data_IF_064953306890
#
_entry.id   IF_064953306890
#
_cell.length_a   1.000
_cell.length_b   1.000
_cell.length_c   1.000
_cell.angle_alpha   90.00
_cell.angle_beta   90.00
_cell.angle_gamma   90.00
#
_symmetry.space_group_name_H-M   'P 1'
#
loop_
_entity.id
_entity.type
_entity.pdbx_description
1 polymer ?
#
# COMPACT_ATOMS: atom_id res chain seq x y z
N UNK A 1 -21.31 -3.00 -17.98
CA UNK A 1 -20.57 -2.48 -16.47
C UNK A 1 -21.30 -1.77 -15.29
N UNK A 2 -22.35 -1.93 -14.42
CA UNK A 2 -22.58 -1.27 -13.49
C UNK A 2 -21.39 0.14 -13.52
N UNK A 3 -22.31 0.92 -13.22
CA UNK A 3 -21.28 2.31 -12.88
C UNK A 3 -21.12 2.62 -11.26
N UNK A 4 -19.89 2.79 -10.90
CA UNK A 4 -19.62 2.96 -9.76
C UNK A 4 -20.25 3.87 -9.25
N UNK A 5 -20.61 4.38 -7.92
CA UNK A 5 -21.40 4.94 -7.15
C UNK A 5 -20.57 5.61 -5.85
N UNK A 6 -20.93 7.22 -5.84
CA UNK A 6 -19.81 8.07 -4.71
C UNK A 6 -20.78 8.58 -4.15
N UNK A 7 -20.80 8.84 -2.81
CA UNK A 7 -21.64 9.58 -2.24
C UNK A 7 -20.51 10.61 -1.42
N UNK A 8 -21.04 11.50 -1.27
CA UNK A 8 -20.18 12.79 -0.98
C UNK A 8 -21.31 13.36 0.05
N UNK A 9 -20.75 13.71 1.42
CA UNK A 9 -21.15 14.16 2.46
C UNK A 9 -20.52 15.43 3.30
N UNK A 10 -21.75 16.34 3.55
CA UNK A 10 -20.98 17.85 3.95
C UNK A 10 -22.18 18.60 4.30
N UNK A 11 -21.89 19.07 5.49
CA UNK A 11 -23.41 19.92 6.03
C UNK A 11 -23.52 20.88 5.37
N UNK A 12 -22.28 21.48 4.39
CA UNK A 12 -22.75 23.09 3.95
C UNK A 12 -23.08 22.98 2.34
N UNK A 13 -24.50 22.84 2.29
CA UNK A 13 -24.84 22.75 0.73
C UNK A 13 -24.36 23.96 -0.35
N UNK A 14 -23.66 24.14 -0.13
CA UNK A 14 -22.99 25.37 -0.91
C UNK A 14 -21.44 24.78 -1.78
N UNK A 15 -21.02 23.67 -0.96
CA UNK A 15 -20.11 22.52 -0.85
C UNK A 15 -20.39 21.44 -1.80
N UNK A 16 -21.35 20.96 -1.59
CA UNK A 16 -22.03 19.99 -2.27
C UNK A 16 -22.63 20.78 -3.61
N UNK A 17 -22.94 21.51 -3.58
CA UNK A 17 -23.07 22.39 -4.98
C UNK A 17 -22.18 22.56 -5.86
N UNK A 18 -20.77 22.58 -5.17
CA UNK A 18 -19.87 22.93 -5.67
C UNK A 18 -18.78 21.72 -6.46
N UNK A 19 -19.43 20.72 -5.63
CA UNK A 19 -19.00 19.20 -5.82
C UNK A 19 -19.92 18.88 -6.80
N UNK A 20 -20.83 19.49 -7.05
CA UNK A 20 -22.01 18.62 -7.81
C UNK A 20 -21.92 19.47 -9.50
N UNK A 21 -21.33 20.35 -9.14
CA UNK A 21 -20.52 21.21 -10.59
C UNK A 21 -19.50 20.84 -10.82
N UNK A 22 -18.91 20.38 -10.28
CA UNK A 22 -17.17 20.33 -10.58
C UNK A 22 -17.16 18.68 -11.12
N UNK A 23 -17.74 18.17 -10.55
CA UNK A 23 -18.16 16.82 -11.44
C UNK A 23 -19.33 16.26 -12.16
N UNK A 24 -19.84 16.87 -12.07
CA UNK A 24 -20.85 16.65 -13.78
C UNK A 24 -20.29 16.25 -14.92
N UNK A 25 -19.49 16.33 -15.26
CA UNK A 25 -18.93 15.03 -16.16
C UNK A 25 -19.06 14.03 -16.42
N UNK A 26 -18.27 13.76 -14.77
CA UNK A 26 -18.39 12.41 -14.20
C UNK A 26 -19.67 11.46 -13.80
N UNK A 27 -20.81 12.23 -14.11
CA UNK A 27 -21.90 11.59 -14.19
C UNK A 27 -22.71 10.84 -15.31
N UNK A 28 -21.98 10.99 -16.09
CA UNK A 28 -22.03 10.21 -17.45
C UNK A 28 -21.88 8.64 -17.39
N UNK A 29 -20.05 8.41 -16.19
CA UNK A 29 -19.93 7.51 -16.29
C UNK A 29 -19.87 6.87 -14.55
N UNK A 30 -21.01 7.67 -13.70
CA UNK A 30 -20.88 7.70 -12.54
C UNK A 30 -21.84 7.71 -11.89
N UNK A 31 -22.08 6.83 -10.74
CA UNK A 31 -23.83 7.34 -9.66
C UNK A 31 -23.22 8.63 -8.52
N UNK A 32 -23.57 9.44 -8.78
CA UNK A 32 -23.61 10.68 -7.65
C UNK A 32 -24.36 10.68 -6.62
N UNK A 33 -24.25 10.57 -5.59
CA UNK A 33 -25.15 10.86 -4.40
C UNK A 33 -24.45 11.75 -3.45
N UNK A 34 -25.53 12.78 -2.65
CA UNK A 34 -24.90 13.94 -1.92
C UNK A 34 -26.11 13.83 -0.49
N UNK A 35 -25.62 14.18 0.54
CA UNK A 35 -25.85 14.00 1.53
C UNK A 35 -25.66 14.90 2.82
N UNK A 36 -26.42 15.71 3.15
CA UNK A 36 -25.85 16.77 4.31
C UNK A 36 -25.86 16.53 5.72
N UNK A 37 -26.29 15.11 5.96
CA UNK A 37 -25.73 14.99 7.28
C UNK A 37 -25.39 13.41 6.94
N UNK A 38 -24.67 13.17 8.09
CA UNK A 38 -24.19 11.59 8.55
C UNK A 38 -25.23 11.01 8.53
N UNK A 39 -26.61 11.03 9.30
CA UNK A 39 -27.84 10.53 8.82
C UNK A 39 -28.33 9.92 7.51
N UNK A 40 -28.16 10.80 6.85
CA UNK A 40 -29.01 10.89 5.73
C UNK A 40 -28.09 10.05 4.29
N UNK A 41 -26.85 10.10 5.15
CA UNK A 41 -26.07 9.66 4.16
C UNK A 41 -25.91 7.79 4.53
N UNK A 42 -26.03 7.33 5.72
CA UNK A 42 -26.50 5.89 6.03
C UNK A 42 -27.90 5.76 5.50
N UNK A 43 -28.50 6.55 5.63
CA UNK A 43 -30.05 6.09 4.86
C UNK A 43 -30.07 5.81 3.26
N UNK A 44 -28.98 6.77 2.96
CA UNK A 44 -29.16 6.50 1.46
C UNK A 44 -28.05 5.56 1.35
N UNK A 45 -27.19 5.07 1.88
CA UNK A 45 -26.09 3.86 1.61
C UNK A 45 -26.71 2.43 2.04
N UNK A 46 -27.94 2.34 2.56
CA UNK A 46 -28.71 1.60 2.94
C UNK A 46 -29.74 0.99 1.92
N UNK A 47 -30.54 2.14 1.01
CA UNK A 47 -31.07 2.19 -0.02
C UNK A 47 -30.56 1.52 -1.33
N UNK A 48 -29.08 1.93 -1.95
CA UNK A 48 -28.22 2.44 -2.74
C UNK A 48 -26.88 1.91 -2.54
N UNK A 49 -26.07 0.65 -3.35
CA UNK A 49 -25.08 0.42 -2.86
C UNK A 49 -23.82 1.55 -3.53
N UNK A 50 -22.79 1.56 -2.43
CA UNK A 50 -22.41 3.08 -1.87
C UNK A 50 -20.69 2.16 -2.51
N UNK A 51 -20.17 3.17 -3.46
CA UNK A 51 -18.58 2.25 -3.98
C UNK A 51 -17.28 2.98 -2.87
N UNK A 52 -17.76 4.43 -3.52
CA UNK A 52 -16.99 5.41 -1.88
C UNK A 52 -17.86 6.51 -1.47
N UNK A 53 -17.05 6.64 -0.55
CA UNK A 53 -18.10 7.55 0.46
C UNK A 53 -16.98 8.99 0.77
N UNK A 54 -16.95 9.92 0.89
CA UNK A 54 -16.19 10.96 0.81
C UNK A 54 -16.96 12.04 2.09
N UNK A 55 -16.44 12.23 3.01
CA UNK A 55 -17.25 12.93 3.89
C UNK A 55 -16.55 13.98 5.03
N UNK A 56 -17.52 14.88 5.00
CA UNK A 56 -16.57 15.92 5.78
C UNK A 56 -16.53 15.44 7.18
N UNK A 57 -15.21 15.91 7.92
CA UNK A 57 -14.47 15.84 9.29
C UNK A 57 -15.73 16.40 10.17
N UNK A 58 -16.11 17.97 10.06
CA UNK A 58 -16.76 18.58 10.70
C UNK A 58 -18.32 19.25 10.70
N UNK A 59 -19.25 18.09 10.78
CA UNK A 59 -20.33 17.88 10.55
C UNK A 59 -21.63 18.07 11.54
N UNK A 60 -22.30 18.93 12.04
CA UNK A 60 -23.30 18.81 13.22
C UNK A 60 -24.26 17.40 13.86
N UNK A 61 -23.80 17.61 14.94
CA UNK A 61 -24.68 15.87 15.36
C UNK A 61 -23.98 14.82 14.67
N UNK A 62 -23.59 14.32 13.90
CA UNK A 62 -22.82 12.94 13.62
C UNK A 62 -21.18 13.83 13.34
N UNK A 63 -20.35 13.33 13.58
CA UNK A 63 -19.19 14.10 12.81
C UNK A 63 -18.37 12.83 11.58
N UNK A 64 -17.55 13.52 10.83
CA UNK A 64 -17.40 12.35 9.75
C UNK A 64 -16.56 11.07 10.30
N UNK A 65 -16.12 11.50 11.77
CA UNK A 65 -15.49 10.52 12.33
C UNK A 65 -16.04 9.02 13.19
N UNK A 66 -17.59 9.36 13.03
CA UNK A 66 -18.76 8.59 13.64
C UNK A 66 -19.03 8.07 12.44
N UNK A 67 -19.75 8.97 11.84
CA UNK A 67 -20.12 8.53 10.19
C UNK A 67 -19.47 7.26 9.60
N UNK A 68 -18.02 7.49 9.37
CA UNK A 68 -17.09 6.53 8.67
C UNK A 68 -17.05 5.41 9.51
N UNK A 69 -17.14 5.11 10.91
CA UNK A 69 -16.25 4.19 11.81
C UNK A 69 -17.64 3.24 11.51
N UNK A 70 -19.37 3.83 11.59
CA UNK A 70 -20.42 3.54 11.11
C UNK A 70 -20.53 2.89 9.88
N UNK A 71 -20.06 3.45 8.82
CA UNK A 71 -19.57 2.84 7.43
C UNK A 71 -18.74 0.96 7.39
N UNK A 72 -18.02 1.57 8.51
CA UNK A 72 -16.63 0.49 8.46
C UNK A 72 -17.45 -0.62 8.99
N UNK A 73 -18.75 -0.52 10.10
CA UNK A 73 -18.97 -1.48 10.85
C UNK A 73 -20.19 -2.23 9.42
N UNK A 74 -21.05 -1.47 9.02
CA UNK A 74 -22.39 -2.03 8.13
C UNK A 74 -21.76 -2.09 6.87
N UNK A 75 -21.15 -1.27 6.14
CA UNK A 75 -20.70 -1.31 4.85
C UNK A 75 -19.25 -1.32 4.49
N UNK A 76 -18.30 -2.59 5.26
CA UNK A 76 -16.98 -2.87 5.08
C UNK A 76 -16.54 -2.57 3.42
N UNK A 77 -17.22 -2.90 2.48
CA UNK A 77 -16.71 -2.60 1.55
C UNK A 77 -16.56 -1.22 0.70
N UNK A 78 -17.09 -0.28 1.30
CA UNK A 78 -17.00 1.53 0.86
C UNK A 78 -16.10 1.58 1.01
N UNK A 79 -14.97 2.09 -0.02
CA UNK A 79 -14.18 3.07 0.56
C UNK A 79 -14.44 4.02 0.97
N UNK A 80 -13.88 4.59 2.28
CA UNK A 80 -13.64 5.97 3.04
C UNK A 80 -12.31 6.64 3.06
N UNK A 81 -13.20 7.90 2.24
CA UNK A 81 -12.16 9.26 2.31
C UNK A 81 -12.61 10.10 3.40
N UNK A 82 -11.86 10.98 3.92
CA UNK A 82 -12.08 12.22 4.66
C UNK A 82 -11.16 13.72 4.37
N UNK A 83 -12.66 14.88 3.83
CA UNK A 83 -12.16 15.39 3.88
C UNK A 83 -12.28 16.32 5.09
N UNK A 84 -10.21 17.06 5.38
CA UNK A 84 -10.56 17.62 6.46
C UNK A 84 -9.88 18.69 6.32
N UNK A 85 -10.53 19.79 7.31
CA UNK A 85 -9.41 20.94 7.56
C UNK A 85 -8.24 21.08 7.59
N UNK A 86 -7.33 22.53 8.26
CA UNK A 86 -6.24 22.59 8.81
C UNK A 86 -6.14 22.17 9.96
N UNK A 87 -7.51 22.58 10.86
CA UNK A 87 -7.34 22.13 12.61
C UNK A 87 -7.89 21.00 13.13
N UNK A 88 -7.78 20.20 12.07
CA UNK A 88 -8.54 18.80 12.65
C UNK A 88 -7.46 17.62 13.31
N UNK A 89 -6.54 17.92 13.62
CA UNK A 89 -5.29 17.22 14.22
C UNK A 89 -5.49 16.28 15.33
N UNK A 90 -6.82 16.97 16.25
CA UNK A 90 -6.80 15.76 16.90
C UNK A 90 -7.92 14.53 16.69
N UNK A 91 -8.61 15.26 15.87
CA UNK A 91 -9.81 14.19 15.09
C UNK A 91 -9.60 13.47 14.43
N UNK A 92 -8.38 13.72 13.82
CA UNK A 92 -7.36 12.96 12.35
C UNK A 92 -7.05 11.77 13.44
N UNK A 93 -6.11 11.74 14.52
CA UNK A 93 -5.52 10.79 15.38
C UNK A 93 -7.05 9.87 15.84
N UNK A 94 -8.20 10.17 15.86
CA UNK A 94 -9.01 8.72 16.34
C UNK A 94 -9.65 8.23 15.10
N UNK A 95 -9.61 8.70 14.00
CA UNK A 95 -9.94 8.47 12.47
C UNK A 95 -9.01 7.87 11.76
N UNK A 96 -7.62 7.36 12.27
CA UNK A 96 -6.68 6.90 11.65
C UNK A 96 -7.17 5.08 11.50
N UNK A 97 -7.75 4.36 12.29
CA UNK A 97 -8.15 3.48 11.98
C UNK A 97 -9.65 3.10 11.23
N UNK A 98 -9.96 3.73 11.13
CA UNK A 98 -11.18 4.40 10.18
C UNK A 98 -11.55 4.48 8.43
N UNK A 99 -10.58 5.44 8.46
CA UNK A 99 -10.15 6.29 7.36
C UNK A 99 -9.49 5.57 6.25
N UNK A 100 -9.81 5.27 4.98
CA UNK A 100 -8.79 4.98 4.05
C UNK A 100 -7.79 5.68 3.72
N UNK A 101 -8.18 7.08 3.47
CA UNK A 101 -7.74 8.44 2.85
C UNK A 101 -8.00 9.59 3.32
N UNK A 102 -7.38 10.19 3.66
CA UNK A 102 -7.42 11.76 4.14
C UNK A 102 -7.03 12.97 3.24
N UNK A 103 -7.81 13.38 2.44
CA UNK A 103 -7.70 14.71 1.95
C UNK A 103 -8.19 15.79 2.54
N UNK A 104 -7.13 17.21 2.07
CA UNK A 104 -6.76 18.40 2.97
C UNK A 104 -7.57 19.35 2.25
N UNK A 105 -8.62 20.11 2.20
CA UNK A 105 -9.22 21.19 2.08
C UNK A 105 -7.99 22.14 2.35
N UNK A 106 -8.62 23.14 1.14
CA UNK A 106 -8.88 23.14 -0.06
C UNK A 106 -7.98 22.05 -0.80
N UNK A 107 -8.88 21.07 -1.47
CA UNK A 107 -8.74 20.37 -2.71
C UNK A 107 -8.66 21.20 -3.97
N UNK A 108 -7.67 20.97 -4.85
CA UNK A 108 -7.82 21.57 -6.23
C UNK A 108 -8.64 20.35 -6.56
N UNK A 109 -9.38 20.49 -8.05
CA UNK A 109 -10.48 19.66 -8.53
C UNK A 109 -9.46 18.58 -9.05
N UNK A 110 -8.55 18.25 -9.21
CA UNK A 110 -7.80 17.68 -10.46
C UNK A 110 -7.25 16.30 -9.20
N UNK A 111 -6.65 16.87 -8.40
CA UNK A 111 -6.31 15.96 -7.26
C UNK A 111 -7.37 15.36 -6.38
N UNK A 112 -8.63 15.82 -6.35
CA UNK A 112 -9.65 14.88 -5.82
C UNK A 112 -10.52 13.91 -6.62
N UNK A 113 -10.18 14.26 -8.14
CA UNK A 113 -10.94 13.74 -9.50
C UNK A 113 -9.96 12.40 -9.57
N UNK A 114 -8.53 12.78 -9.78
CA UNK A 114 -7.11 11.59 -9.53
C UNK A 114 -7.50 10.51 -8.27
N UNK A 115 -8.35 11.00 -7.06
CA UNK A 115 -8.02 9.96 -5.88
C UNK A 115 -9.42 9.34 -6.44
N UNK A 116 -10.53 9.98 -6.67
CA UNK A 116 -11.87 9.18 -6.62
C UNK A 116 -11.43 8.28 -7.99
N UNK A 117 -10.93 8.51 -9.22
CA UNK A 117 -10.80 7.61 -10.22
C UNK A 117 -10.13 6.12 -9.48
N UNK A 118 -8.65 6.42 -9.09
CA UNK A 118 -8.30 5.43 -8.05
C UNK A 118 -8.77 5.02 -7.26
N UNK A 119 -10.40 5.20 -6.76
CA UNK A 119 -11.08 4.48 -5.61
C UNK A 119 -11.33 3.58 -6.32
N UNK A 120 -12.08 4.17 -7.65
CA UNK A 120 -12.94 3.73 -8.59
C UNK A 120 -12.19 2.29 -8.71
N UNK A 121 -10.99 2.68 -9.18
CA UNK A 121 -9.97 1.30 -10.07
C UNK A 121 -10.07 0.03 -9.31
N UNK A 122 -9.80 0.37 -7.80
CA UNK A 122 -9.47 0.01 -6.79
C UNK A 122 -10.46 -1.29 -6.31
N UNK A 123 -12.14 -0.55 -6.44
CA UNK A 123 -13.30 -0.88 -6.52
C UNK A 123 -13.43 -2.05 -7.98
N UNK A 124 -12.79 -1.72 -8.73
CA UNK A 124 -12.74 -2.77 -10.23
C UNK A 124 -11.66 -4.22 -10.14
N UNK A 125 -10.73 -3.95 -9.23
CA UNK A 125 -9.91 -5.08 -8.47
C UNK A 125 -10.43 -5.59 -8.22
N UNK A 126 -11.71 -5.58 -6.76
CA UNK A 126 -12.94 -5.96 -6.32
C UNK A 126 -13.71 -6.52 -7.17
N UNK A 127 -13.81 -6.36 -8.14
CA UNK A 127 -14.93 -7.14 -9.40
C UNK A 127 -14.84 -8.37 -8.99
N UNK A 128 -13.51 -9.38 -8.89
CA UNK A 128 -13.35 -10.35 -8.33
C UNK A 128 -14.24 -10.81 -7.26
N UNK A 129 -15.05 -10.99 -7.13
CA UNK A 129 -16.04 -11.91 -5.80
C UNK A 129 -15.56 -12.56 -5.20
N UNK A 130 -14.14 -13.42 -5.48
CA UNK A 130 -13.77 -14.33 -4.28
C UNK A 130 -12.67 -13.02 -3.78
N UNK A 131 -12.09 -11.80 -3.81
CA UNK A 131 -11.23 -11.16 -3.64
C UNK A 131 -12.65 -10.32 -2.72
N UNK A 132 -13.08 -9.89 -3.27
CA UNK A 132 -14.16 -9.29 -2.14
C UNK A 132 -14.77 -9.92 -0.96
N UNK A 133 -15.17 -11.22 -1.01
CA UNK A 133 -15.61 -12.31 -0.43
C UNK A 133 -14.44 -12.51 0.73
N UNK A 134 -13.31 -12.83 0.47
CA UNK A 134 -11.96 -12.23 1.27
C UNK A 134 -11.73 -11.53 1.89
N UNK A 135 -11.77 -10.02 1.24
CA UNK A 135 -11.38 -8.82 2.31
C UNK A 135 -12.00 -8.67 3.23
N UNK A 136 -13.77 -9.28 3.12
CA UNK A 136 -14.71 -8.78 4.21
C UNK A 136 -14.70 -9.90 5.17
N UNK A 137 -13.83 -10.90 5.25
CA UNK A 137 -13.44 -11.89 5.87
C UNK A 137 -11.90 -11.75 6.70
N UNK A 138 -11.08 -11.10 6.37
CA UNK A 138 -10.67 -10.52 6.73
C UNK A 138 -10.69 -9.58 8.12
N UNK A 139 -11.83 -9.15 8.00
CA UNK A 139 -12.56 -8.39 9.15
C UNK A 139 -12.27 -6.96 8.82
N UNK A 140 -11.63 -6.14 9.87
CA UNK A 140 -10.67 -4.88 10.06
C UNK A 140 -9.40 -5.05 8.87
N UNK A 141 -9.34 -4.06 7.93
CA UNK A 141 -8.43 -3.84 7.26
C UNK A 141 -7.35 -2.89 8.45
N UNK A 142 -6.16 -3.25 8.50
CA UNK A 142 -5.41 -2.11 8.92
C UNK A 142 -4.90 -1.10 8.62
N UNK A 143 -4.95 0.13 9.39
CA UNK A 143 -4.93 1.51 9.21
C UNK A 143 -3.76 1.59 8.37
N UNK A 144 -3.59 3.35 7.61
CA UNK A 144 -2.27 3.79 7.60
C UNK A 144 -1.75 4.00 9.00
N UNK A 145 -0.42 3.62 9.06
CA UNK A 145 0.41 3.83 10.32
C UNK A 145 0.57 5.79 10.59
N UNK A 146 0.01 5.71 12.11
CA UNK A 146 -0.16 7.20 12.87
C UNK A 146 1.14 8.43 12.15
N UNK A 147 2.09 7.25 12.48
CA UNK A 147 3.78 8.30 12.02
C UNK A 147 3.60 8.44 10.32
N UNK A 148 2.92 7.46 9.62
CA UNK A 148 3.40 7.72 8.02
C UNK A 148 2.00 8.98 7.56
N UNK A 149 0.89 8.90 8.68
CA UNK A 149 0.13 9.97 8.09
C UNK A 149 0.63 11.23 8.54
N UNK A 150 1.05 11.67 9.62
CA UNK A 150 1.77 12.77 10.15
C UNK A 150 2.73 12.99 9.14
N UNK A 151 3.42 12.30 8.70
CA UNK A 151 4.66 12.81 7.81
C UNK A 151 3.61 12.76 6.60
N UNK A 152 2.73 12.32 5.69
CA UNK A 152 2.42 12.70 4.75
C UNK A 152 1.37 14.13 4.61
N UNK A 153 1.08 14.31 5.75
CA UNK A 153 0.56 15.73 5.87
C UNK A 153 1.80 16.61 6.13
N UNK A 154 2.63 16.41 6.75
CA UNK A 154 3.91 17.23 6.75
C UNK A 154 4.31 18.34 5.55
N UNK A 155 5.11 16.80 4.71
CA UNK A 155 5.30 17.83 3.11
C UNK A 155 4.50 17.70 2.62
N UNK A 156 3.18 18.24 2.41
CA UNK A 156 2.04 19.62 2.02
C UNK A 156 1.87 20.80 2.43
N UNK A 157 2.80 20.78 3.38
CA UNK A 157 3.38 22.31 4.13
C UNK A 157 4.36 22.93 3.17
N UNK A 158 4.03 23.95 2.88
CA UNK A 158 5.54 24.43 1.70
C UNK A 158 6.93 25.09 2.81
N UNK A 159 6.87 24.70 4.04
CA UNK A 159 8.05 25.33 4.44
C UNK A 159 8.33 23.85 5.37
N UNK A 160 8.14 23.07 4.51
CA UNK A 160 7.89 20.84 5.37
C UNK A 160 9.88 21.45 5.41
N UNK A 161 10.53 21.07 6.42
CA UNK A 161 12.04 20.57 6.16
C UNK A 161 12.24 19.22 6.52
N UNK A 162 13.59 19.06 6.38
CA UNK A 162 14.12 17.55 6.56
C UNK A 162 14.05 17.35 7.81
N UNK A 163 14.38 18.63 9.17
CA UNK A 163 14.50 18.04 10.28
C UNK A 163 13.14 17.91 10.68
N UNK A 164 11.92 18.36 9.99
CA UNK A 164 10.74 18.32 10.97
C UNK A 164 10.26 16.76 10.56
N UNK A 165 10.57 16.85 9.58
CA UNK A 165 10.86 14.85 9.48
C UNK A 165 10.55 13.86 10.46
N UNK A 166 12.77 14.25 10.69
CA UNK A 166 13.21 13.58 11.52
C UNK A 166 12.76 13.89 13.45
N UNK A 167 12.31 15.01 13.75
CA UNK A 167 11.26 14.81 14.62
C UNK A 167 9.92 14.31 14.27
N UNK A 168 9.79 13.84 13.52
CA UNK A 168 8.24 13.46 13.70
C UNK A 168 8.56 11.83 13.84
N UNK A 169 9.93 11.17 13.29
CA UNK A 169 10.20 10.17 13.28
C UNK A 169 10.72 10.05 15.07
N UNK A 170 11.41 10.84 15.42
CA UNK A 170 11.94 10.39 16.57
C UNK A 170 10.56 10.86 18.09
N UNK A 171 9.79 11.46 17.60
CA UNK A 171 8.25 11.09 18.38
C UNK A 171 8.22 9.49 19.21
N UNK A 172 8.59 8.79 18.38
CA UNK A 172 8.64 7.45 18.28
C UNK A 172 9.76 6.58 18.65
N UNK A 173 10.12 6.43 20.08
CA UNK A 173 11.27 5.68 19.81
C UNK A 173 11.26 4.21 19.45
N UNK A 174 10.42 3.32 19.32
CA UNK A 174 10.07 2.63 18.71
C UNK A 174 10.44 2.22 16.84
N UNK A 175 9.77 3.02 16.69
CA UNK A 175 9.67 3.61 15.11
C UNK A 175 11.68 3.86 14.93
N UNK A 176 12.17 5.14 15.64
CA UNK A 176 13.46 5.58 15.53
C UNK A 176 14.41 4.14 15.47
N UNK A 177 14.36 3.38 16.76
CA UNK A 177 14.96 2.22 17.11
C UNK A 177 15.50 1.39 15.69
N UNK A 178 14.01 0.97 15.41
CA UNK A 178 14.24 0.05 13.69
C UNK A 178 14.68 0.72 12.98
N UNK A 179 14.28 2.05 12.36
CA UNK A 179 14.79 2.29 11.19
C UNK A 179 16.42 2.75 11.17
N UNK A 180 16.76 2.95 12.57
CA UNK A 180 18.20 3.24 12.76
C UNK A 180 18.97 1.50 12.58
N UNK A 181 18.57 0.95 13.04
CA UNK A 181 18.61 -0.89 12.86
C UNK A 181 18.67 -0.82 11.68
N UNK A 182 18.17 -0.61 10.90
CA UNK A 182 17.88 -1.08 9.05
C UNK A 182 18.58 -0.56 8.88
N UNK A 183 19.09 1.07 9.02
CA UNK A 183 19.65 2.01 8.65
C UNK A 183 21.53 1.78 8.60
N UNK A 184 21.50 1.00 9.20
CA UNK A 184 23.03 0.81 10.15
C UNK A 184 23.41 -1.36 9.49
N UNK A 185 22.19 -1.42 8.87
CA UNK A 185 22.79 -3.13 8.55
C UNK A 185 23.78 -2.43 7.45
N UNK A 186 24.10 -4.09 7.05
CA UNK A 186 25.09 -3.93 5.93
C UNK A 186 24.58 -3.55 4.16
N UNK A 187 23.28 -3.81 4.58
CA UNK A 187 22.48 -3.66 3.55
C UNK A 187 22.33 -2.19 2.61
N UNK A 188 22.83 -0.79 4.03
CA UNK A 188 22.54 0.73 3.53
C UNK A 188 23.88 0.85 3.15
N UNK A 189 25.33 -0.38 3.53
CA UNK A 189 26.41 -0.23 2.87
C UNK A 189 27.06 1.48 4.00
N UNK A 190 26.86 1.74 4.78
CA UNK A 190 27.29 3.34 5.31
C UNK A 190 28.89 2.39 6.08
N UNK A 191 29.59 3.04 5.77
CA UNK A 191 30.76 3.23 6.37
C UNK A 191 31.01 3.87 8.11
N UNK A 192 30.33 4.73 8.64
CA UNK A 192 29.90 4.91 9.66
C UNK A 192 28.23 5.18 10.12
N UNK A 193 28.55 4.37 11.57
CA UNK A 193 26.90 4.74 12.05
C UNK A 193 26.42 5.68 12.26
N UNK A 194 25.08 5.21 11.92
CA UNK A 194 24.04 6.49 11.90
C UNK A 194 23.49 6.55 12.97
N UNK A 195 23.64 7.79 13.54
CA UNK A 195 23.28 7.69 15.24
C UNK A 195 21.51 8.32 15.29
N UNK A 196 21.03 9.08 14.30
CA UNK A 196 19.89 9.99 14.59
C UNK A 196 19.26 9.80 13.20
N UNK A 197 17.52 9.85 13.40
CA UNK A 197 16.68 10.24 12.24
C UNK A 197 16.83 11.38 11.25
N UNK A 198 17.48 12.47 11.29
CA UNK A 198 18.25 13.28 10.99
C UNK A 198 19.06 13.20 9.66
N UNK A 199 19.80 12.21 10.33
CA UNK A 199 21.34 11.98 9.33
C UNK A 199 20.47 11.17 8.84
N UNK A 200 20.22 10.00 8.99
CA UNK A 200 19.32 8.81 8.43
C UNK A 200 18.17 9.70 6.75
N UNK A 201 17.58 10.63 7.30
CA UNK A 201 16.38 11.60 6.28
C UNK A 201 17.95 11.94 4.90
N UNK A 202 18.65 12.66 5.72
CA UNK A 202 19.77 13.29 5.02
C UNK A 202 20.70 12.58 4.13
N UNK A 203 20.54 11.56 4.29
CA UNK A 203 21.72 10.21 3.70
C UNK A 203 20.83 9.70 2.34
N UNK A 204 19.28 8.78 3.25
CA UNK A 204 18.52 8.11 2.29
C UNK A 204 18.09 8.74 1.43
N UNK A 205 17.62 10.27 2.00
CA UNK A 205 16.74 10.86 1.29
C UNK A 205 14.99 10.46 1.51
N UNK A 206 14.20 11.33 1.45
CA UNK A 206 12.98 11.38 2.05
C UNK A 206 11.90 10.33 1.30
N UNK A 207 11.78 10.02 0.40
CA UNK A 207 11.22 8.63 -0.36
C UNK A 207 11.94 7.16 -0.12
N UNK A 208 12.72 7.21 0.37
CA UNK A 208 13.48 5.63 1.30
C UNK A 208 13.10 5.83 2.76
N UNK A 209 13.16 7.09 3.20
CA UNK A 209 12.59 7.31 4.80
C UNK A 209 11.09 7.07 4.68
N UNK A 210 9.97 7.82 4.35
CA UNK A 210 8.88 7.46 4.33
C UNK A 210 8.63 5.98 4.09
N UNK A 211 8.98 5.31 3.43
CA UNK A 211 9.07 3.69 2.81
C UNK A 211 9.62 2.78 4.10
N UNK A 212 10.80 3.37 4.45
CA UNK A 212 10.92 2.22 6.23
C UNK A 212 9.89 2.98 7.01
N UNK A 213 9.59 4.08 7.36
CA UNK A 213 8.43 4.63 8.13
C UNK A 213 7.34 3.61 8.35
N UNK A 214 6.44 4.01 6.47
CA UNK A 214 5.38 2.51 6.52
C UNK A 214 5.72 1.35 6.92
N UNK A 215 6.96 1.04 6.89
CA UNK A 215 7.03 -0.49 6.31
C UNK A 215 7.28 -0.96 8.01
N UNK A 216 7.97 -0.24 8.75
CA UNK A 216 7.96 -0.33 10.55
C UNK A 216 6.47 -0.14 10.95
N UNK A 217 6.25 0.78 10.72
CA UNK A 217 4.61 0.88 11.26
C UNK A 217 3.53 -0.50 11.10
N UNK A 218 3.50 -1.04 9.98
CA UNK A 218 2.72 -2.55 9.45
C UNK A 218 3.37 -3.44 9.94
N UNK A 219 4.92 -3.08 9.81
CA UNK A 219 4.80 -4.82 10.86
C UNK A 219 5.53 -4.76 12.43
N UNK A 220 4.77 -3.08 12.84
CA UNK A 220 4.99 -3.33 14.30
C UNK A 220 3.45 -3.42 14.99
N UNK A 221 2.21 -3.15 14.05
CA UNK A 221 0.91 -3.55 14.59
C UNK A 221 0.58 -4.91 14.75
N UNK A 222 1.66 -5.31 14.57
CA UNK A 222 1.78 -7.61 14.12
C UNK A 222 1.62 -7.99 15.67
N UNK A 223 0.91 -8.56 15.86
CA UNK A 223 0.85 -9.44 17.02
C UNK A 223 1.84 -10.30 17.35
N UNK A 224 2.37 -10.85 18.95
CA UNK A 224 3.35 -11.99 18.96
C UNK A 224 2.21 -13.11 18.31
N UNK A 225 1.53 -12.88 18.86
CA UNK A 225 0.44 -14.71 18.33
C UNK A 225 0.78 -15.34 16.71
N UNK A 226 0.83 -14.41 15.73
CA UNK A 226 0.81 -14.33 14.54
C UNK A 226 2.79 -14.83 14.22
N UNK A 227 3.33 -14.42 14.89
CA UNK A 227 4.46 -14.64 14.94
C UNK A 227 4.58 -15.97 14.46
N UNK A 228 3.91 -16.88 15.37
CA UNK A 228 4.45 -18.48 15.10
C UNK A 228 4.22 -19.35 14.13
N UNK A 229 3.71 -19.06 13.39
CA UNK A 229 3.68 -19.72 12.01
C UNK A 229 4.24 -18.74 10.54
N UNK A 230 4.73 -17.89 10.78
CA UNK A 230 5.17 -17.09 9.93
C UNK A 230 6.50 -16.03 10.34
N UNK A 231 7.79 -16.60 10.33
CA UNK A 231 8.73 -15.36 10.91
C UNK A 231 8.40 -14.30 10.06
N UNK A 232 8.08 -13.36 10.65
CA UNK A 232 7.30 -11.58 10.59
C UNK A 232 8.87 -11.17 9.98
N UNK A 233 10.20 -11.68 11.17
CA UNK A 233 11.42 -11.26 10.95
C UNK A 233 12.23 -11.92 9.21
N UNK A 234 12.06 -13.12 8.94
CA UNK A 234 11.78 -13.68 7.51
C UNK A 234 10.87 -12.86 6.23
N UNK A 235 9.74 -12.38 6.87
CA UNK A 235 9.15 -11.31 5.82
C UNK A 235 9.62 -10.11 5.97
N UNK A 236 10.12 -9.72 6.92
CA UNK A 236 11.24 -8.41 6.95
C UNK A 236 12.31 -8.33 6.68
N UNK A 237 13.29 -9.13 6.21
CA UNK A 237 14.68 -9.56 6.02
C UNK A 237 14.04 -9.63 4.25
N UNK A 238 13.60 -10.57 4.03
CA UNK A 238 12.96 -10.81 2.75
C UNK A 238 12.56 -9.34 1.64
N UNK A 239 11.42 -8.90 2.72
CA UNK A 239 11.13 -7.79 1.78
C UNK A 239 12.51 -6.85 1.71
N UNK A 240 13.23 -6.32 2.59
CA UNK A 240 14.21 -5.39 2.70
C UNK A 240 15.09 -5.58 1.50
N UNK A 241 15.65 -7.15 1.67
CA UNK A 241 16.56 -7.16 0.61
C UNK A 241 15.88 -7.16 -1.14
N UNK A 242 14.70 -7.42 -1.28
CA UNK A 242 14.29 -7.19 -2.46
C UNK A 242 13.92 -5.86 -2.83
N UNK A 243 13.58 -4.67 -1.95
CA UNK A 243 13.25 -3.71 -2.27
C UNK A 243 15.03 -2.88 -2.91
N UNK A 244 16.25 -3.37 -1.92
CA UNK A 244 17.23 -2.76 -2.74
C UNK A 244 17.91 -3.74 -4.04
N UNK A 245 17.71 -4.96 -3.50
CA UNK A 245 18.16 -5.47 -5.39
C UNK A 245 17.27 -4.75 -6.51
N UNK A 246 16.04 -4.48 -6.09
CA UNK A 246 14.75 -3.83 -6.89
C UNK A 246 15.45 -2.35 -6.97
N UNK A 247 15.72 -1.64 -6.17
CA UNK A 247 16.41 -0.30 -6.19
C UNK A 247 17.29 -0.72 -7.12
N UNK A 248 18.60 -1.50 -6.94
CA UNK A 248 19.92 -1.32 -7.45
C UNK A 248 19.75 -1.62 -8.96
N UNK A 249 19.10 -2.73 -9.51
CA UNK A 249 18.52 -2.71 -11.32
C UNK A 249 18.00 -1.75 -11.36
N UNK A 250 17.06 -1.08 -11.14
CA UNK A 250 16.23 0.40 -11.47
C UNK A 250 17.99 1.37 -11.86
N UNK A 251 18.56 1.45 -10.79
CA UNK A 251 19.54 2.30 -11.00
C UNK A 251 20.29 1.99 -12.03
N UNK A 252 20.40 0.65 -12.20
CA UNK A 252 21.58 0.37 -13.39
C UNK A 252 20.81 0.43 -14.98
N UNK A 253 19.61 0.21 -14.91
CA UNK A 253 18.86 0.35 -16.34
C UNK A 253 18.24 1.50 -16.32
N UNK A 254 17.96 2.55 -15.44
CA UNK A 254 17.70 3.40 -15.77
C UNK A 254 18.27 4.71 -14.80
N UNK A 255 18.67 5.83 -15.48
CA UNK A 255 19.74 6.83 -14.46
C UNK A 255 18.88 8.14 -13.79
N UNK A 256 17.64 7.36 -13.13
CA UNK A 256 16.92 7.97 -12.68
C UNK A 256 16.45 7.16 -11.17
N UNK A 257 17.38 8.31 -10.29
CA UNK A 257 17.16 8.56 -8.89
C UNK A 257 15.76 8.11 -7.89
N UNK A 258 15.02 9.07 -9.22
CA UNK A 258 13.49 9.05 -8.66
C UNK A 258 12.46 7.90 -8.48
N UNK A 259 13.07 7.06 -9.59
CA UNK A 259 12.01 6.33 -9.84
C UNK A 259 13.10 4.81 -9.53
N UNK A 260 14.49 5.02 -9.07
CA UNK A 260 15.02 3.58 -7.84
C UNK A 260 14.12 3.80 -6.73
N UNK A 261 14.01 5.02 -5.74
CA UNK A 261 13.75 5.40 -4.66
C UNK A 261 12.27 4.81 -4.49
N UNK A 262 11.39 4.90 -5.79
CA UNK A 262 9.92 4.32 -5.72
C UNK A 262 9.83 2.99 -6.19
N UNK A 263 11.18 2.33 -6.66
CA UNK A 263 11.42 1.06 -6.80
C UNK A 263 11.95 0.49 -5.12
N UNK A 264 12.54 0.92 -4.68
CA UNK A 264 12.39 0.96 -3.31
C UNK A 264 11.56 0.40 -2.25
N UNK A 265 10.36 1.11 -2.58
CA UNK A 265 9.33 1.43 -1.43
C UNK A 265 8.61 0.35 -2.00
N UNK A 266 8.36 0.18 -3.35
CA UNK A 266 7.76 -0.64 -4.18
C UNK A 266 8.10 -2.52 -4.20
N UNK A 267 9.78 -2.90 -3.60
CA UNK A 267 10.08 -3.63 -3.33
C UNK A 267 9.74 -4.18 -1.55
N UNK A 268 9.82 -2.92 -1.00
CA UNK A 268 9.92 -3.56 0.65
C UNK A 268 8.28 -3.32 0.55
N UNK A 269 7.55 -3.27 0.09
CA UNK A 269 5.72 -3.28 0.04
C UNK A 269 5.64 -4.59 -0.90
N UNK A 270 5.94 -5.12 -1.46
CA UNK A 270 5.14 -6.06 -2.73
C UNK A 270 4.64 -7.18 -1.89
N UNK A 271 5.25 -7.65 -0.47
CA UNK A 271 4.34 -8.92 0.05
C UNK A 271 3.42 -8.51 1.07
N UNK A 272 2.92 -7.42 1.31
CA UNK A 272 2.46 -6.67 2.50
C UNK A 272 1.17 -7.54 2.61
N UNK A 273 0.66 -8.16 1.26
CA UNK A 273 -0.36 -8.95 1.36
C UNK A 273 -0.47 -10.51 2.43
N UNK A 274 0.75 -11.00 2.03
CA UNK A 274 1.47 -12.48 2.92
C UNK A 274 1.29 -11.79 4.35
N UNK A 275 1.15 -10.97 4.64
CA UNK A 275 1.06 -10.44 6.02
C UNK A 275 -0.45 -10.21 6.52
N UNK A 276 -1.04 -9.68 5.48
CA UNK A 276 -2.40 -9.50 6.20
C UNK A 276 -3.24 -10.47 6.21
N UNK A 277 -2.89 -11.36 4.96
CA UNK A 277 -3.60 -13.05 5.37
C UNK A 277 -3.32 -13.77 6.37
N UNK A 278 -1.81 -13.82 7.12
CA UNK A 278 -1.28 -14.79 8.13
C UNK A 278 -1.87 -13.89 9.53
N UNK A 279 -2.16 -12.39 9.25
CA UNK A 279 -3.44 -11.85 10.48
C UNK A 279 -3.97 -12.30 10.97
N UNK A 280 -5.08 -12.35 9.48
CA UNK A 280 -6.06 -11.74 9.23
C UNK A 280 -6.99 -13.24 9.70
N UNK A 281 -6.62 -14.01 8.50
CA UNK A 281 -6.93 -15.88 8.19
C UNK A 281 -5.74 -17.00 8.99
N UNK A 282 -5.16 -16.56 9.60
CA UNK A 282 -4.17 -17.63 10.22
C UNK A 282 -4.35 -19.31 10.29
N UNK A 283 -5.31 -19.46 10.12
CA UNK A 283 -5.43 -21.18 10.20
C UNK A 283 -5.70 -21.35 8.28
N UNK A 284 -6.50 -20.74 7.87
CA UNK A 284 -6.39 -21.21 6.19
C UNK A 284 -5.68 -20.67 5.71
N UNK A 285 -4.93 -19.92 6.12
CA UNK A 285 -3.41 -19.41 5.00
C UNK A 285 -2.29 -20.37 5.88
N UNK A 286 -2.30 -21.00 7.08
CA UNK A 286 -1.32 -22.00 7.32
C UNK A 286 -1.93 -22.84 6.06
N UNK A 287 -3.43 -23.64 6.35
CA UNK A 287 -3.69 -24.53 5.27
C UNK A 287 -2.98 -24.45 3.80
N UNK A 288 -3.03 -23.10 2.98
CA UNK A 288 -2.80 -22.82 1.84
C UNK A 288 -1.07 -22.88 1.97
N UNK A 289 -0.08 -22.58 3.06
CA UNK A 289 1.31 -22.89 2.76
C UNK A 289 1.73 -24.21 2.84
N UNK A 290 1.02 -25.46 3.84
CA UNK A 290 0.82 -27.11 3.75
C UNK A 290 0.54 -27.26 2.44
N UNK A 291 -0.47 -27.08 1.90
CA UNK A 291 -0.57 -27.24 0.57
C UNK A 291 0.50 -27.03 -0.50
N UNK A 292 0.73 -25.88 -0.81
CA UNK A 292 2.04 -25.29 -1.55
C UNK A 292 3.23 -26.43 -1.03
N UNK A 293 3.79 -26.83 -0.16
CA UNK A 293 4.80 -27.71 0.22
C UNK A 293 4.52 -29.04 -0.59
N UNK A 294 3.22 -29.67 -0.33
CA UNK A 294 2.44 -31.31 -0.01
C UNK A 294 2.68 -31.17 -1.86
N UNK A 295 1.89 -30.01 -2.48
CA UNK A 295 2.04 -30.17 -4.03
C UNK A 295 3.08 -29.48 -4.99
N UNK A 296 3.89 -29.36 -4.29
CA UNK A 296 5.03 -28.27 -4.58
C UNK A 296 4.86 -27.53 -5.66
N UNK A 297 3.86 -26.68 -5.21
CA UNK A 297 3.26 -25.51 -5.79
C UNK A 297 4.22 -24.02 -5.40
N UNK A 298 4.09 -22.59 -6.35
CA UNK A 298 4.31 -21.99 -5.30
C UNK A 298 3.23 -21.25 -4.67
N UNK A 299 3.68 -20.88 -3.91
CA UNK A 299 2.65 -19.46 -2.81
C UNK A 299 1.34 -19.28 -3.79
N UNK A 300 2.01 -18.43 -4.77
CA UNK A 300 0.47 -17.69 -5.39
C UNK A 300 -0.39 -18.82 -6.06
N UNK A 301 0.32 -19.80 -6.53
CA UNK A 301 -0.56 -20.82 -7.06
C UNK A 301 -1.46 -21.63 -6.15
N UNK A 302 -0.79 -21.87 -4.92
CA UNK A 302 -1.87 -22.36 -3.92
C UNK A 302 -2.61 -21.47 -3.35
N UNK A 303 -2.49 -19.92 -3.37
CA UNK A 303 -3.44 -18.95 -2.93
C UNK A 303 -4.61 -18.90 -3.94
N UNK A 304 -4.49 -18.93 -5.21
CA UNK A 304 -5.28 -19.26 -6.60
C UNK A 304 -6.06 -20.32 -6.51
N UNK A 305 -5.78 -21.31 -5.43
CA UNK A 305 -6.54 -22.75 -5.93
C UNK A 305 -7.28 -22.61 -4.51
N UNK A 306 -6.64 -22.59 -3.26
CA UNK A 306 -7.45 -22.41 -1.44
C UNK A 306 -8.62 -20.87 -1.72
N UNK A 307 -7.68 -19.94 -1.73
CA UNK A 307 -8.15 -18.46 -1.48
C UNK A 307 -9.24 -17.92 -2.93
N UNK A 308 -8.90 -18.35 -4.09
CA UNK A 308 -9.44 -17.63 -5.23
C UNK A 308 -8.94 -16.38 -5.52
N UNK A 309 -7.72 -16.02 -4.40
CA UNK A 309 -7.38 -14.39 -4.45
C UNK A 309 -5.91 -14.69 -4.10
N UNK A 310 -4.85 -13.98 -4.30
CA UNK A 310 -3.59 -13.78 -3.99
C UNK A 310 -3.05 -12.41 -2.90
N UNK A 311 -1.86 -12.76 -2.31
CA UNK A 311 -1.53 -12.02 -1.61
C UNK A 311 -1.05 -10.55 -2.27
N UNK A 312 -0.46 -11.17 -3.83
CA UNK A 312 -0.60 -9.48 -4.54
C UNK A 312 -1.89 -8.81 -4.22
N UNK A 313 -2.83 -9.55 -4.84
CA UNK A 313 -4.14 -8.75 -4.97
C UNK A 313 -4.67 -8.34 -3.58
N UNK A 314 -4.26 -8.95 -2.40
CA UNK A 314 -4.77 -8.41 -1.28
C UNK A 314 -3.70 -7.18 -0.82
N UNK A 315 -2.37 -7.31 -1.02
CA UNK A 315 -1.60 -6.16 -0.95
C UNK A 315 -1.77 -5.04 -2.07
N UNK A 316 -1.91 -5.51 -2.80
CA UNK A 316 -2.05 -3.87 -4.20
C UNK A 316 -3.72 -3.63 -3.77
N UNK A 317 -4.56 -4.19 -3.32
CA UNK A 317 -5.81 -3.53 -3.02
C UNK A 317 -5.43 -2.63 -1.70
N UNK A 318 -4.77 -2.94 -0.52
CA UNK A 318 -4.34 -2.35 0.43
C UNK A 318 -3.89 -0.91 0.33
N UNK A 319 -2.64 -0.99 -0.24
CA UNK A 319 -1.54 -0.15 -1.00
C UNK A 319 -2.33 0.97 -1.68
N UNK A 320 -3.50 0.42 -2.24
CA UNK A 320 -4.43 1.47 -3.05
C UNK A 320 -5.19 2.20 -2.18
N UNK A 321 -5.86 1.80 -1.18
CA UNK A 321 -6.64 2.02 -0.22
C UNK A 321 -6.04 3.31 0.39
N UNK A 322 -5.30 3.05 0.70
CA UNK A 322 -3.87 3.81 1.73
C UNK A 322 -3.30 5.28 0.67
N UNK A 323 -3.68 5.29 -0.43
CA UNK A 323 -3.33 6.05 -1.38
C UNK A 323 -2.04 6.06 -1.74
N UNK A 324 -0.74 4.99 -2.05
CA UNK A 324 -0.01 5.14 -2.29
C UNK A 324 0.75 4.83 -3.51
N UNK A 325 1.79 5.72 -4.29
CA UNK A 325 2.10 5.57 -5.49
C UNK A 325 1.86 4.54 -6.56
N UNK A 326 1.20 4.71 -7.74
CA UNK A 326 1.02 3.41 -8.63
C UNK A 326 1.78 2.48 -8.61
N UNK A 327 2.89 2.64 -8.54
CA UNK A 327 4.39 2.28 -8.83
C UNK A 327 4.07 0.60 -7.88
N UNK A 328 3.73 1.12 -6.62
CA UNK A 328 3.95 0.17 -5.69
C UNK A 328 2.67 -0.69 -5.50
N UNK A 329 1.67 0.06 -5.28
CA UNK A 329 -0.02 -0.90 -6.03
C UNK A 329 0.42 -1.84 -6.73
N UNK A 330 0.83 -1.59 -8.17
CA UNK A 330 1.60 -2.54 -9.36
C UNK A 330 2.45 -3.73 -8.93
N UNK A 331 3.48 -2.97 -8.39
CA UNK A 331 4.47 -3.73 -7.77
C UNK A 331 3.76 -5.25 -7.01
N UNK A 332 3.45 -4.43 -5.67
CA UNK A 332 2.21 -5.91 -4.84
C UNK A 332 1.18 -6.15 -5.73
N UNK A 333 0.53 -5.78 -6.69
CA UNK A 333 -0.49 -6.82 -7.26
C UNK A 333 0.42 -7.68 -8.32
N UNK A 334 1.04 -7.48 -8.66
CA UNK A 334 1.86 -7.89 -10.39
C UNK A 334 3.21 -8.92 -10.05
N UNK A 335 3.84 -8.33 -9.28
CA UNK A 335 4.94 -9.08 -9.06
C UNK A 335 5.22 -10.58 -9.74
N UNK A 336 3.88 -11.32 -9.37
CA UNK A 336 4.40 -12.76 -9.87
C UNK A 336 3.31 -12.79 -10.97
N UNK A 337 3.20 -12.61 -11.87
CA UNK A 337 2.69 -12.19 -12.85
C UNK A 337 2.31 -10.77 -13.97
N UNK A 338 3.17 -10.77 -14.40
CA UNK A 338 3.47 -9.60 -15.43
C UNK A 338 2.57 -9.52 -16.47
N UNK A 339 1.79 -10.11 -16.96
CA UNK A 339 0.81 -10.25 -17.94
C UNK A 339 0.13 -9.17 -18.28
N UNK A 340 -0.50 -8.76 -17.16
CA UNK A 340 -1.70 -7.17 -17.37
C UNK A 340 -1.01 -6.06 -17.85
N UNK A 341 0.61 -6.42 -18.05
CA UNK A 341 1.32 -5.24 -18.65
C UNK A 341 1.06 -5.54 -19.90
N UNK A 342 0.29 -4.71 -21.13
CA UNK A 342 -0.08 -4.77 -22.38
C UNK A 342 1.08 -4.57 -23.37
N UNK A 343 2.29 -3.69 -22.86
CA UNK A 343 3.62 -3.04 -23.62
C UNK A 343 4.61 -3.41 -22.54
N UNK A 344 5.39 -4.51 -23.05
CA UNK A 344 6.54 -5.22 -22.66
C UNK A 344 8.02 -4.44 -22.56
N UNK A 345 8.04 -3.87 -21.21
CA UNK A 345 9.41 -2.83 -20.80
C UNK A 345 9.81 -2.60 -19.77
N UNK A 346 10.83 -2.57 -19.39
CA UNK A 346 11.56 -2.39 -17.99
C UNK A 346 10.98 -1.08 -17.37
N UNK A 347 10.55 -2.02 -16.65
CA UNK A 347 9.41 -0.94 -15.24
C UNK A 347 9.99 -1.40 -13.71
N UNK A 348 9.18 -0.64 -12.54
CA UNK A 348 9.53 -1.02 -11.16
C UNK A 348 9.05 -2.22 -10.64
N UNK A 349 7.95 -2.69 -11.39
CA UNK A 349 7.19 -4.17 -11.26
C UNK A 349 8.28 -5.65 -12.01
N UNK A 350 9.00 -5.01 -13.21
CA UNK A 350 9.71 -6.10 -13.58
C UNK A 350 11.08 -6.23 -12.48
N UNK A 351 12.20 -4.84 -12.03
CA UNK A 351 12.42 -5.24 -10.99
C UNK A 351 12.69 -5.58 -10.03
N UNK A 352 11.01 -5.41 -9.26
CA UNK A 352 10.80 -6.32 -8.10
C UNK A 352 10.53 -7.49 -8.40
N UNK A 353 9.89 -7.81 -9.27
CA UNK A 353 9.95 -9.50 -9.84
C UNK A 353 11.16 -10.20 -9.95
N UNK A 354 12.04 -9.38 -10.87
CA UNK A 354 13.54 -10.21 -11.12
C UNK A 354 13.87 -10.04 -9.68
N UNK A 355 14.01 -9.00 -8.37
CA UNK A 355 14.58 -8.90 -7.50
C UNK A 355 14.22 -10.44 -6.36
N UNK A 356 13.16 -10.59 -6.38
CA UNK A 356 12.26 -11.47 -5.82
C UNK A 356 12.85 -12.86 -6.15
N UNK A 357 12.87 -13.20 -7.59
CA UNK A 357 13.44 -14.35 -7.80
C UNK A 357 15.25 -14.08 -7.32
N UNK A 358 15.82 -13.35 -7.53
CA UNK A 358 17.10 -13.15 -7.47
C UNK A 358 17.11 -13.55 -5.96
N UNK A 359 16.86 -12.96 -4.63
CA UNK A 359 16.61 -13.45 -3.70
C UNK A 359 16.22 -14.73 -3.49
N UNK A 360 15.65 -15.26 -3.68
CA UNK A 360 15.70 -17.01 -3.63
C UNK A 360 16.46 -17.81 -4.24
N UNK A 361 16.87 -17.02 -4.93
CA UNK A 361 18.54 -17.84 -6.06
C UNK A 361 19.68 -17.86 -5.26
N UNK A 362 19.63 -16.65 -4.84
CA UNK A 362 20.88 -16.72 -3.37
C UNK A 362 20.69 -17.04 -2.07
N UNK A 363 19.81 -17.36 -2.10
CA UNK A 363 19.17 -17.71 -0.65
C UNK A 363 18.39 -18.88 -0.39
N UNK A 364 19.28 -20.46 -1.11
CA UNK A 364 18.00 -21.76 -1.32
C UNK A 364 17.67 -22.10 0.31
N UNK A 365 18.26 -22.00 1.31
CA UNK A 365 17.89 -22.36 2.22
C UNK A 365 16.16 -21.83 2.68
N UNK A 366 15.69 -20.80 2.11
CA UNK A 366 14.44 -19.83 2.21
C UNK A 366 13.44 -20.40 1.30
N UNK A 367 13.99 -21.02 0.30
CA UNK A 367 13.28 -21.77 -1.17
C UNK A 367 11.76 -22.13 -0.87
N UNK A 368 11.65 -22.96 0.59
CA UNK A 368 10.66 -23.60 1.36
C UNK A 368 9.47 -22.22 1.72
N UNK A 369 9.98 -21.48 1.84
CA UNK A 369 8.37 -20.38 2.01
C UNK A 369 7.94 -20.30 0.90
N UNK A 370 8.90 -19.69 -0.41
CA UNK A 370 8.47 -19.86 -1.70
C UNK A 370 9.56 -20.16 -3.09
N UNK A 371 8.72 -20.37 -4.52
CA UNK A 371 9.19 -21.18 -5.50
C UNK A 371 8.79 -19.90 -7.00
N UNK A 372 9.86 -18.50 -6.64
CA UNK A 372 8.83 -17.67 -7.56
C UNK A 372 9.37 -17.99 -8.97
N UNK A 373 8.41 -18.12 -9.98
CA UNK A 373 9.33 -18.15 -11.39
C UNK A 373 9.46 -17.08 -12.03
N UNK A 374 10.32 -17.01 -12.85
CA UNK A 374 10.88 -16.18 -14.16
C UNK A 374 9.81 -15.86 -15.04
N UNK A 375 8.79 -15.30 -15.33
CA UNK A 375 8.47 -14.48 -16.59
C UNK A 375 9.12 -14.38 -17.55
N UNK A 376 9.76 -15.10 -18.11
CA UNK A 376 11.07 -15.38 -19.25
C UNK A 376 9.82 -14.47 -20.62
N UNK A 377 9.30 -15.17 -20.91
CA UNK A 377 8.14 -14.68 -21.99
C UNK A 377 8.43 -13.25 -21.91
N UNK A 378 7.75 -12.75 -20.90
CA UNK A 378 7.53 -11.18 -20.87
C UNK A 378 9.24 -10.46 -20.89
N UNK A 379 10.09 -10.93 -20.23
CA UNK A 379 11.15 -10.19 -20.41
C UNK A 379 12.34 -10.64 -22.05
N UNK A 380 11.60 -11.42 -22.87
CA UNK A 380 12.07 -12.11 -24.18
C UNK A 380 11.42 -10.91 -25.18
N UNK A 381 9.83 -10.63 -24.96
CA UNK A 381 9.33 -9.65 -25.40
C UNK A 381 9.42 -8.62 -24.91
N UNK A 382 9.97 -7.82 -24.21
CA UNK A 382 10.44 -6.48 -23.76
C UNK A 382 12.28 -6.49 -23.99
N UNK A 383 12.62 -7.46 -25.05
CA UNK A 383 14.07 -7.27 -25.05
C UNK A 383 15.22 -7.62 -24.38
N UNK A 384 14.75 -7.65 -22.90
CA UNK A 384 15.90 -7.46 -21.44
C UNK A 384 15.93 -9.00 -20.88
N UNK A 385 15.32 -10.05 -21.39
CA UNK A 385 15.99 -11.10 -21.07
C UNK A 385 17.62 -11.24 -20.40
N UNK A 386 18.31 -10.75 -21.30
CA UNK A 386 19.92 -11.10 -21.30
C UNK A 386 19.99 -10.20 -20.03
N UNK A 387 19.45 -9.25 -19.56
CA UNK A 387 19.86 -8.36 -18.61
C UNK A 387 19.97 -9.29 -17.54
N UNK A 388 19.39 -10.07 -17.10
CA UNK A 388 19.16 -11.07 -15.99
C UNK A 388 20.00 -11.50 -15.05
N UNK A 389 21.21 -12.21 -15.99
CA UNK A 389 22.44 -12.73 -15.65
C UNK A 389 22.84 -11.04 -14.60
N UNK A 390 23.44 -9.85 -15.18
CA UNK A 390 23.66 -8.90 -14.96
C UNK A 390 22.93 -8.64 -13.91
N UNK A 391 22.23 -8.43 -13.51
CA UNK A 391 21.19 -8.14 -12.40
C UNK A 391 21.32 -9.00 -11.43
N UNK A 392 21.44 -10.60 -11.41
CA UNK A 392 22.09 -11.46 -10.39
C UNK A 392 22.89 -11.38 -9.81
N UNK A 393 24.37 -11.22 -10.75
CA UNK A 393 25.93 -10.47 -10.36
C UNK A 393 26.03 -9.53 -9.77
N UNK A 394 24.83 -7.80 -9.86
CA UNK A 394 25.16 -7.05 -9.21
C UNK A 394 24.51 -7.22 -7.77
N UNK A 395 23.30 -7.94 -7.52
CA UNK A 395 22.67 -8.04 -6.39
C UNK A 395 23.69 -9.38 -5.27
N UNK A 396 24.33 -9.87 -6.38
CA UNK A 396 25.42 -10.93 -5.72
C UNK A 396 26.17 -9.94 -4.99
N UNK A 397 27.24 -8.79 -5.85
CA UNK A 397 27.99 -8.25 -4.93
C UNK A 397 27.60 -7.30 -3.96
N UNK A 398 26.54 -7.47 -3.44
CA UNK A 398 25.90 -6.30 -2.48
C UNK A 398 25.85 -6.84 -1.30
N UNK A 399 26.62 -8.46 -1.12
CA UNK A 399 26.80 -9.01 -0.31
C UNK A 399 25.73 -8.81 1.43
N UNK A 400 24.66 -9.28 1.13
CA UNK A 400 23.54 -9.37 2.52
C UNK A 400 24.08 -10.46 3.48
#
# INVERSE_FOLDING_TARGET
MTKKSILFVDDEPNILSGLKRMFRSLRQEKDLYFAESGQDALDLMAEHPVDVIVSDMRMPGMDGATLLALVQERFPHAIRIMLTGQADEESILRTVGVVHQFITKPSDPETLSKILERACVLQDLMKNNHLKSLISSLGKLPSLPTVYAQLQRKLKEPECSLSDIATIIEQDLAMTTKILQLVNSSFFGFFKNIDSPARAVNLLGLDTVKALVLSVGIFSELKPEAARFAPVQFLWEHSVTVAAFAKKITETETNSKDLADKTFLSGFLHDIGKLLLFTSIQDKYTNTFELAQEQNLSLYQAEQQTLNATHGDVGGYLLGLWGLPGVAVEAAAFHHNLNPYPTPSFCPVVAVHAADLIYYTLKPDDQHFEMPVLNTSYLEQAGIAHRFEHWMEICRQMEL
#
